data_IF_199014258091
#
_entry.id   IF_199014258091
#
_cell.length_a   1.000
_cell.length_b   1.000
_cell.length_c   1.000
_cell.angle_alpha   90.00
_cell.angle_beta   90.00
_cell.angle_gamma   90.00
#
_symmetry.space_group_name_H-M   'P 1'
#
loop_
_entity.id
_entity.type
_entity.pdbx_description
1 polymer ?
#
# COMPACT_ATOMS: atom_id res chain seq x y z
N UNK A 1 -3.60 0.25 -3.55
CA UNK A 1 -2.71 0.35 -3.12
C UNK A 1 -2.59 0.68 -1.59
N UNK A 2 -2.56 -0.42 -0.95
CA UNK A 2 -2.94 -0.43 0.30
C UNK A 2 -1.44 -0.64 1.33
N UNK A 3 -0.39 -1.14 1.06
CA UNK A 3 1.03 -1.11 1.67
C UNK A 3 1.81 0.24 1.01
N UNK A 4 2.48 0.57 1.71
CA UNK A 4 3.32 1.42 0.87
C UNK A 4 4.89 0.76 0.18
N UNK A 5 4.74 1.26 -0.62
CA UNK A 5 6.18 0.48 -1.71
C UNK A 5 5.27 -0.89 -2.73
N UNK A 6 4.09 -1.11 -2.18
CA UNK A 6 3.57 -2.12 -2.92
C UNK A 6 3.07 -1.49 -4.43
N UNK A 7 3.63 -1.90 -5.03
CA UNK A 7 3.34 -1.78 -6.82
C UNK A 7 3.20 -2.74 -7.94
N UNK A 8 2.27 -4.03 -7.38
CA UNK A 8 1.60 -4.38 -7.55
C UNK A 8 -0.33 -4.15 -7.75
N UNK A 9 -0.72 -4.63 -8.48
CA UNK A 9 -2.84 -4.87 -8.59
C UNK A 9 -2.69 -6.03 -8.68
N UNK A 10 -3.79 -7.22 -7.79
CA UNK A 10 -4.63 -7.58 -7.41
C UNK A 10 -5.31 -7.76 -8.81
N UNK A 11 -6.44 -8.48 -8.80
CA UNK A 11 -7.66 -8.28 -9.72
C UNK A 11 -7.48 -8.34 -11.31
N UNK A 12 -8.89 -8.38 -11.42
CA UNK A 12 -9.92 -8.61 -12.69
C UNK A 12 -8.80 -7.68 -13.80
N UNK A 13 -7.78 -8.11 -14.41
CA UNK A 13 -6.94 -6.77 -15.60
C UNK A 13 -8.30 -6.79 -16.37
N UNK A 14 -9.18 -7.22 -16.47
CA UNK A 14 -10.37 -7.23 -17.86
C UNK A 14 -11.18 -6.36 -17.33
N UNK A 15 -11.63 -5.81 -16.18
CA UNK A 15 -12.02 -5.26 -15.67
C UNK A 15 -11.57 -3.60 -15.82
N UNK A 16 -12.35 -3.09 -17.02
CA UNK A 16 -12.19 -1.77 -17.48
C UNK A 16 -12.96 -0.56 -17.72
N UNK A 17 -12.77 0.11 -16.41
CA UNK A 17 -13.56 1.67 -15.92
C UNK A 17 -13.29 1.94 -14.95
N UNK A 18 -13.55 3.79 -14.86
CA UNK A 18 -13.68 4.75 -13.83
C UNK A 18 -11.53 4.78 -14.12
N UNK A 19 -11.52 5.25 -12.84
CA UNK A 19 -10.16 5.43 -12.60
C UNK A 19 -9.38 4.47 -12.51
N UNK A 20 -9.86 3.10 -12.02
CA UNK A 20 -9.09 1.96 -12.33
C UNK A 20 -8.48 2.07 -13.77
N UNK A 21 -9.01 2.28 -14.89
CA UNK A 21 -9.08 2.09 -16.64
C UNK A 21 -7.54 3.11 -16.37
N UNK A 22 -7.85 4.42 -16.15
CA UNK A 22 -7.25 5.44 -16.63
C UNK A 22 -5.88 5.59 -15.80
N UNK A 23 -5.70 4.47 -14.71
CA UNK A 23 -4.56 4.55 -14.16
C UNK A 23 -3.79 3.57 -14.98
N UNK A 24 -4.59 2.52 -15.15
CA UNK A 24 -4.44 0.91 -15.76
C UNK A 24 -3.52 1.78 -17.45
N UNK A 25 -4.24 2.07 -17.95
CA UNK A 25 -3.76 2.82 -19.32
C UNK A 25 -2.75 3.54 -19.19
N UNK A 26 -2.39 4.59 -18.68
CA UNK A 26 -1.27 5.62 -18.48
C UNK A 26 -0.34 4.76 -17.72
N UNK A 27 -0.36 3.54 -16.83
CA UNK A 27 0.96 2.48 -17.08
C UNK A 27 1.07 1.82 -18.31
N UNK A 28 0.36 1.20 -19.09
CA UNK A 28 0.21 0.90 -20.25
C UNK A 28 1.05 1.94 -21.09
N UNK A 29 0.51 3.00 -21.43
CA UNK A 29 1.36 4.23 -22.28
C UNK A 29 2.99 4.77 -21.58
N UNK A 30 3.34 4.78 -20.27
CA UNK A 30 4.13 4.75 -19.39
C UNK A 30 5.54 3.87 -19.93
N UNK A 31 5.10 2.54 -20.15
CA UNK A 31 5.90 1.37 -20.09
C UNK A 31 5.92 0.73 -22.14
N UNK A 32 4.94 1.67 -22.71
CA UNK A 32 5.18 1.45 -24.12
C UNK A 32 4.11 -0.21 -24.35
N UNK A 33 4.20 -1.06 -23.42
CA UNK A 33 2.91 -2.05 -23.88
C UNK A 33 2.56 -2.85 -22.49
N UNK A 34 1.52 -3.50 -22.32
CA UNK A 34 1.17 -4.25 -21.60
C UNK A 34 1.77 -5.31 -21.07
N UNK A 35 2.52 -6.00 -21.99
CA UNK A 35 3.39 -7.00 -22.27
C UNK A 35 4.38 -6.61 -20.64
N UNK A 36 5.04 -5.25 -20.83
CA UNK A 36 6.26 -4.44 -19.81
C UNK A 36 5.72 -4.55 -18.86
N UNK A 37 4.31 -4.70 -18.15
CA UNK A 37 3.69 -4.87 -17.02
C UNK A 37 4.03 -6.19 -15.96
N UNK A 38 3.33 -7.37 -16.93
CA UNK A 38 3.82 -8.75 -16.91
C UNK A 38 5.43 -9.03 -16.51
N UNK A 39 5.85 -8.31 -15.27
CA UNK A 39 7.44 -8.54 -15.19
C UNK A 39 7.66 -9.84 -14.08
N UNK A 40 6.48 -9.77 -13.04
CA UNK A 40 6.73 -10.81 -12.02
C UNK A 40 5.47 -11.97 -11.87
N UNK A 41 5.29 -12.58 -10.90
CA UNK A 41 4.47 -13.41 -10.47
C UNK A 41 3.09 -13.24 -9.61
N UNK A 42 3.65 -12.19 -9.05
CA UNK A 42 2.95 -11.61 -7.95
C UNK A 42 1.33 -11.27 -8.55
N UNK A 43 1.35 -10.78 -9.89
CA UNK A 43 0.16 -9.70 -10.33
C UNK A 43 0.35 -9.88 -11.70
N UNK A 44 -0.46 -9.47 -12.58
CA UNK A 44 -0.48 -9.32 -13.98
C UNK A 44 0.06 -7.57 -14.32
N UNK A 45 -0.02 -6.94 -13.50
CA UNK A 45 0.39 -5.57 -13.30
C UNK A 45 1.42 -5.22 -12.32
N UNK A 46 2.51 -4.73 -12.72
CA UNK A 46 3.84 -4.62 -11.72
C UNK A 46 4.44 -3.15 -12.29
N UNK A 47 4.49 -2.49 -11.38
CA UNK A 47 5.10 -1.17 -11.72
C UNK A 47 5.86 -0.26 -10.94
N UNK A 48 7.17 0.43 -11.10
CA UNK A 48 7.71 1.21 -10.58
C UNK A 48 6.84 2.02 -9.34
N UNK A 49 7.33 2.29 -8.12
CA UNK A 49 6.29 2.85 -7.20
C UNK A 49 5.89 4.21 -7.84
N UNK A 50 7.02 4.74 -8.48
CA UNK A 50 7.37 6.47 -8.22
C UNK A 50 6.80 6.96 -9.46
N UNK A 51 6.38 5.57 -10.36
CA UNK A 51 5.73 6.04 -11.84
C UNK A 51 3.96 5.72 -11.78
N UNK A 52 4.16 5.07 -10.29
CA UNK A 52 2.34 4.78 -10.31
C UNK A 52 1.98 6.39 -8.96
N UNK A 53 3.42 6.94 -8.52
CA UNK A 53 3.07 8.04 -7.82
C UNK A 53 2.68 9.71 -8.82
N UNK A 54 3.52 9.28 -9.93
CA UNK A 54 3.54 10.66 -10.64
C UNK A 54 2.27 10.15 -11.56
N UNK A 55 1.39 8.99 -11.72
CA UNK A 55 0.26 9.02 -12.91
C UNK A 55 -0.97 9.40 -11.69
N UNK A 56 -0.72 9.22 -10.42
CA UNK A 56 -1.94 9.41 -9.69
C UNK A 56 -2.38 11.41 -9.40
N UNK A 57 -0.42 11.90 -9.56
CA UNK A 57 -0.52 13.11 -9.19
C UNK A 57 -0.77 13.64 -10.36
N UNK A 58 -0.96 13.53 -11.87
CA UNK A 58 -1.08 13.82 -12.39
C UNK A 58 -2.94 13.64 -12.81
N UNK A 59 -3.50 12.53 -12.76
CA UNK A 59 -4.76 12.45 -12.30
C UNK A 59 -5.56 13.48 -11.47
N UNK A 60 -4.89 13.99 -10.44
CA UNK A 60 -5.37 14.61 -9.66
C UNK A 60 -5.08 16.54 -9.82
N UNK A 61 -4.30 16.30 -10.81
CA UNK A 61 -3.95 17.93 -11.74
C UNK A 61 -5.16 17.80 -12.76
N UNK A 62 -5.15 16.89 -13.29
CA UNK A 62 -6.44 16.80 -14.48
C UNK A 62 -7.95 17.52 -13.75
N UNK A 63 -7.84 16.80 -12.87
CA UNK A 63 -9.70 16.48 -12.05
C UNK A 63 -9.16 18.08 -11.95
N UNK A 64 -8.58 19.07 -11.44
CA UNK A 64 -8.67 20.78 -11.82
C UNK A 64 -8.82 21.11 -10.41
N UNK A 65 -9.68 20.68 -9.31
CA UNK A 65 -10.58 21.47 -8.35
C UNK A 65 -10.09 20.94 -6.93
N UNK A 66 -8.75 20.04 -7.27
CA UNK A 66 -8.20 19.58 -6.01
C UNK A 66 -7.30 20.22 -5.21
N UNK A 67 -7.11 20.39 -3.84
CA UNK A 67 -6.49 21.42 -3.29
C UNK A 67 -5.92 19.88 -2.43
N UNK A 68 -4.26 19.70 -2.64
CA UNK A 68 -3.84 18.59 -2.56
C UNK A 68 -2.99 19.20 -1.70
N UNK A 69 -2.90 18.64 -0.42
CA UNK A 69 -1.91 18.47 1.26
C UNK A 69 -1.10 17.86 1.47
N UNK A 70 0.14 17.97 1.42
CA UNK A 70 1.25 16.39 1.67
C UNK A 70 1.82 16.94 2.57
N UNK A 71 2.41 15.68 3.19
CA UNK A 71 2.81 15.67 4.61
C UNK A 71 1.95 16.40 6.03
N UNK A 72 0.76 16.47 6.48
CA UNK A 72 0.27 16.37 6.92
C UNK A 72 -1.29 15.52 7.28
N UNK A 73 -1.51 15.04 8.87
CA UNK A 73 -1.92 13.73 9.45
C UNK A 73 -3.24 14.68 10.19
N UNK A 74 -4.49 13.73 10.24
CA UNK A 74 -5.03 14.02 10.66
C UNK A 74 -5.13 14.21 12.46
N UNK A 75 -5.10 15.35 13.35
CA UNK A 75 -4.84 14.88 14.67
C UNK A 75 -6.57 15.23 15.22
N UNK A 76 -7.35 15.71 15.46
CA UNK A 76 -8.80 15.89 15.84
C UNK A 76 -9.88 16.12 14.50
N UNK A 77 -11.25 15.97 14.62
CA UNK A 77 -12.68 16.08 14.39
C UNK A 77 -12.39 17.37 14.43
N UNK A 78 -13.51 17.86 13.92
CA UNK A 78 -14.70 19.02 14.12
C UNK A 78 -15.69 18.64 14.19
N UNK A 79 -16.46 19.04 14.81
CA UNK A 79 -17.69 18.22 15.45
C UNK A 79 -19.17 19.13 16.11
N UNK A 80 -19.69 18.41 15.34
CA UNK A 80 -21.38 19.39 16.18
C UNK A 80 -22.23 18.67 16.50
N UNK A 81 -22.35 18.16 17.96
CA UNK A 81 -22.93 16.69 18.31
C UNK A 81 -22.24 15.55 17.83
N UNK A 82 -23.13 15.17 17.11
CA UNK A 82 -22.80 13.64 16.37
C UNK A 82 -22.47 14.02 15.03
N UNK A 83 -22.21 15.12 14.41
CA UNK A 83 -21.51 15.28 12.96
C UNK A 83 -20.43 15.88 12.96
N UNK A 84 -19.70 15.07 11.69
CA UNK A 84 -18.35 15.80 11.63
C UNK A 84 -18.57 17.14 10.66
N UNK A 85 -17.78 17.81 10.81
CA UNK A 85 -18.34 19.26 10.24
C UNK A 85 -16.43 19.73 9.44
N UNK A 86 -15.94 18.52 9.33
CA UNK A 86 -14.39 18.58 9.27
C UNK A 86 -13.24 18.23 10.02
N UNK A 87 -12.31 18.49 9.57
CA UNK A 87 -11.07 17.86 10.34
C UNK A 87 -9.98 18.92 10.63
N UNK A 88 -8.91 18.88 11.66
CA UNK A 88 -7.93 19.63 12.21
C UNK A 88 -6.61 18.64 11.85
N UNK A 89 -6.02 19.35 10.93
CA UNK A 89 -4.47 18.32 10.59
C UNK A 89 -3.37 19.14 11.09
N UNK A 90 -2.09 18.24 11.47
CA UNK A 90 -0.86 18.79 11.49
C UNK A 90 0.39 18.06 11.19
N UNK A 91 1.07 18.94 10.79
CA UNK A 91 2.57 18.38 9.90
C UNK A 91 3.97 18.01 11.19
N UNK A 92 4.61 17.06 10.90
CA UNK A 92 5.82 17.67 11.37
C UNK A 92 6.41 18.39 12.27
N UNK A 93 6.55 19.70 11.42
CA UNK A 93 6.69 20.69 11.98
C UNK A 93 5.79 21.67 12.74
N UNK A 94 4.93 20.66 13.10
CA UNK A 94 3.91 21.51 14.35
C UNK A 94 3.06 22.73 13.68
N UNK A 95 3.23 22.78 12.21
CA UNK A 95 1.42 23.62 11.43
C UNK A 95 0.58 23.00 11.64
N UNK A 96 -0.41 23.53 11.87
CA UNK A 96 -1.92 23.47 11.87
C UNK A 96 -2.66 23.73 10.82
N UNK A 97 -3.62 23.07 10.17
CA UNK A 97 -4.97 23.29 9.58
C UNK A 97 -5.98 22.80 9.32
N UNK A 98 -6.95 23.43 9.90
CA UNK A 98 -7.96 23.35 9.83
C UNK A 98 -8.83 23.56 8.54
N UNK A 99 -9.94 22.59 8.52
CA UNK A 99 -10.21 22.22 7.15
C UNK A 99 -11.90 22.19 7.70
N UNK A 100 -13.18 22.67 7.19
CA UNK A 100 -14.42 22.58 7.35
C UNK A 100 -14.79 22.17 6.45
N UNK A 101 -15.65 21.08 6.38
CA UNK A 101 -16.58 20.14 4.89
C UNK A 101 -18.11 20.05 5.42
N UNK A 102 -18.43 19.68 4.21
CA UNK A 102 -19.75 19.14 4.14
C UNK A 102 -19.85 17.95 4.01
N UNK A 103 -18.83 17.42 3.69
CA UNK A 103 -18.73 15.59 3.88
C UNK A 103 -17.37 15.35 4.03
N UNK A 104 -16.95 14.44 4.88
CA UNK A 104 -15.80 13.68 5.29
C UNK A 104 -15.35 12.02 4.94
N UNK A 105 -14.47 12.15 4.22
CA UNK A 105 -13.77 11.12 3.47
C UNK A 105 -12.75 10.26 4.40
N UNK A 106 -12.87 9.43 5.51
CA UNK A 106 -11.40 8.98 5.79
C UNK A 106 -11.13 7.59 4.87
N UNK A 107 -10.03 7.50 4.52
CA UNK A 107 -9.62 6.81 3.17
C UNK A 107 -8.00 6.87 3.60
N UNK A 108 -7.49 6.93 4.79
CA UNK A 108 -6.30 6.25 5.45
C UNK A 108 -6.53 4.77 5.39
N UNK A 109 -5.48 4.16 5.54
CA UNK A 109 -5.08 2.88 5.79
C UNK A 109 -5.39 2.05 6.88
N UNK A 110 -5.58 2.98 7.98
CA UNK A 110 -6.34 2.14 9.00
C UNK A 110 -7.54 3.02 9.56
N UNK A 111 -7.93 3.79 9.15
CA UNK A 111 -9.51 4.11 9.81
C UNK A 111 -9.34 5.29 10.68
N UNK A 112 -7.74 5.91 10.36
CA UNK A 112 -7.43 6.88 11.57
C UNK A 112 -8.34 8.12 11.98
N UNK A 113 -9.33 8.38 11.29
CA UNK A 113 -10.45 9.04 11.70
C UNK A 113 -11.33 8.60 12.40
N UNK A 114 -11.32 7.73 12.38
CA UNK A 114 -12.68 7.17 13.53
C UNK A 114 -12.68 7.50 14.90
N UNK A 115 -11.45 6.68 15.48
CA UNK A 115 -11.34 7.66 16.72
C UNK A 115 -11.27 8.67 16.94
N UNK A 116 -10.72 9.60 16.20
CA UNK A 116 -10.62 10.78 16.32
C UNK A 116 -11.82 11.54 16.33
N UNK A 117 -13.22 10.97 15.02
CA UNK A 117 -14.60 11.55 15.53
C UNK A 117 -15.37 11.21 16.23
N UNK A 118 -15.00 10.10 17.27
CA UNK A 118 -15.52 9.44 17.51
C UNK A 118 -16.95 8.21 17.28
N UNK A 119 -16.72 8.11 16.25
CA UNK A 119 -17.74 6.77 15.11
C UNK A 119 -17.03 5.34 15.25
N UNK A 120 -17.72 4.44 16.09
CA UNK A 120 -17.46 2.95 16.66
C UNK A 120 -16.68 2.20 15.45
N UNK A 121 -15.71 1.33 15.78
CA UNK A 121 -15.31 0.54 15.55
C UNK A 121 -14.43 -0.51 15.52
N UNK A 122 -14.21 -1.48 14.77
CA UNK A 122 -13.65 -2.67 15.29
C UNK A 122 -12.42 -3.15 15.01
N UNK A 123 -11.78 -4.02 15.71
CA UNK A 123 -10.45 -4.53 15.69
C UNK A 123 -10.50 -5.91 15.58
N UNK A 124 -9.74 -6.47 14.57
CA UNK A 124 -9.37 -8.02 14.71
C UNK A 124 -10.71 -8.51 13.39
N UNK A 125 -10.83 -9.83 13.72
CA UNK A 125 -11.80 -10.90 12.84
C UNK A 125 -13.08 -10.65 13.50
N UNK A 126 -14.25 -10.29 13.05
CA UNK A 126 -15.67 -10.47 13.09
C UNK A 126 -16.36 -12.33 12.71
N UNK A 127 -17.32 -12.32 13.93
CA UNK A 127 -17.77 -13.34 13.91
C UNK A 127 -18.80 -13.96 12.69
N UNK A 128 -18.86 -14.86 12.43
CA UNK A 128 -19.75 -15.27 11.45
C UNK A 128 -21.52 -14.69 12.12
N UNK A 129 -21.92 -14.58 13.13
CA UNK A 129 -22.91 -14.43 14.04
C UNK A 129 -23.13 -12.89 13.37
N UNK A 130 -22.36 -12.30 13.78
CA UNK A 130 -22.25 -10.50 13.08
C UNK A 130 -22.45 -10.53 11.84
N UNK A 131 -21.40 -11.20 10.96
CA UNK A 131 -21.43 -10.25 9.37
C UNK A 131 -22.35 -11.48 8.44
N UNK A 132 -22.66 -12.53 8.61
CA UNK A 132 -23.72 -13.45 8.06
C UNK A 132 -22.58 -14.01 6.98
N UNK A 133 -21.45 -13.82 7.23
CA UNK A 133 -20.42 -14.14 6.20
C UNK A 133 -20.08 -15.84 6.31
N UNK A 134 -20.36 -16.89 5.32
CA UNK A 134 -19.82 -18.56 5.52
C UNK A 134 -18.82 -18.64 5.55
N UNK A 135 -17.90 -17.74 5.33
CA UNK A 135 -16.03 -18.01 5.18
C UNK A 135 -15.69 -17.14 6.91
N UNK A 136 -16.71 -16.57 7.53
CA UNK A 136 -15.96 -15.74 8.80
C UNK A 136 -15.57 -16.81 9.96
N UNK A 137 -14.95 -16.48 10.63
CA UNK A 137 -15.31 -17.42 11.93
C UNK A 137 -16.36 -17.29 12.79
N UNK A 138 -16.55 -18.59 13.62
CA UNK A 138 -17.39 -19.20 14.83
C UNK A 138 -17.28 -18.04 15.68
N UNK A 139 -16.77 -17.33 16.19
CA UNK A 139 -16.27 -16.15 17.45
C UNK A 139 -15.37 -15.11 16.84
N UNK A 140 -15.70 -14.29 17.03
CA UNK A 140 -14.84 -12.73 16.89
C UNK A 140 -13.64 -12.84 17.54
N UNK A 141 -12.48 -12.38 17.29
CA UNK A 141 -11.32 -12.38 17.97
C UNK A 141 -10.67 -11.42 17.17
N UNK A 142 -9.06 -10.81 18.09
CA UNK A 142 -8.60 -9.85 17.63
C UNK A 142 -7.25 -9.88 16.85
N UNK A 143 -7.13 -10.74 16.30
CA UNK A 143 -5.98 -10.88 15.32
C UNK A 143 -6.15 -9.80 14.06
N UNK A 144 -5.10 -9.16 13.67
CA UNK A 144 -5.22 -8.18 12.63
C UNK A 144 -3.71 -8.68 11.92
N UNK A 145 -3.55 -8.00 10.77
CA UNK A 145 -2.72 -8.08 9.53
C UNK A 145 -1.36 -7.90 10.11
N UNK A 146 -0.35 -8.65 9.84
CA UNK A 146 1.16 -8.29 10.20
C UNK A 146 1.51 -6.98 9.21
N UNK A 147 2.40 -6.22 10.05
CA UNK A 147 3.08 -5.20 9.74
C UNK A 147 3.82 -5.36 8.22
N UNK A 148 3.82 -5.17 7.35
CA UNK A 148 4.64 -5.30 5.96
C UNK A 148 5.25 -4.14 5.50
N UNK A 149 6.57 -3.99 5.63
CA UNK A 149 7.70 -3.28 5.19
C UNK A 149 7.82 -3.61 3.82
N UNK A 150 7.72 -2.56 2.65
CA UNK A 150 8.11 -3.06 1.37
C UNK A 150 9.33 -2.70 1.09
N UNK A 151 10.18 -3.17 0.89
CA UNK A 151 11.51 -2.72 0.11
C UNK A 151 11.81 -2.83 -1.91
N UNK A 152 12.22 -1.53 -2.34
CA UNK A 152 12.40 -1.76 -3.69
C UNK A 152 13.95 -2.05 -3.69
N UNK A 153 14.39 -3.48 -4.75
CA UNK A 153 15.70 -3.65 -4.42
C UNK A 153 16.15 -3.31 -6.11
N UNK A 154 16.97 -3.03 -6.72
CA UNK A 154 17.78 -3.10 -7.58
C UNK A 154 18.50 -4.41 -8.51
N UNK A 155 18.85 -4.49 -9.36
CA UNK A 155 19.57 -5.61 -9.90
C UNK A 155 20.93 -4.65 -10.35
N UNK A 156 22.12 -4.72 -9.68
CA UNK A 156 23.05 -3.78 -10.21
C UNK A 156 24.07 -4.78 -11.18
N UNK A 157 23.68 -6.00 -11.94
CA UNK A 157 24.60 -7.08 -12.70
C UNK A 157 25.56 -7.62 -11.68
N UNK A 158 26.27 -8.68 -12.29
CA UNK A 158 26.66 -10.09 -12.10
C UNK A 158 27.88 -9.03 -10.91
N UNK A 159 28.74 -8.16 -11.76
CA UNK A 159 30.04 -7.91 -11.17
C UNK A 159 29.80 -6.75 -10.43
N UNK A 160 28.93 -6.36 -9.74
CA UNK A 160 28.41 -5.28 -8.78
C UNK A 160 28.96 -5.44 -7.50
N UNK A 161 29.66 -5.76 -6.56
CA UNK A 161 29.57 -5.05 -4.92
C UNK A 161 28.66 -4.50 -4.78
N UNK A 162 27.79 -4.27 -3.97
CA UNK A 162 26.66 -3.54 -3.10
C UNK A 162 26.30 -3.97 -2.03
N UNK A 163 27.28 -5.31 -1.50
CA UNK A 163 27.10 -5.98 -0.09
C UNK A 163 27.08 -4.05 0.87
N UNK A 164 26.30 -4.44 1.86
CA UNK A 164 26.18 -3.09 2.72
C UNK A 164 26.85 -3.71 3.94
N UNK A 165 27.15 -2.98 5.00
CA UNK A 165 27.38 -2.78 6.29
C UNK A 165 26.78 -3.87 7.15
N UNK A 166 26.98 -4.50 7.85
CA UNK A 166 26.12 -5.12 9.17
C UNK A 166 25.72 -3.53 9.89
N UNK A 167 24.58 -3.37 9.89
CA UNK A 167 23.39 -2.53 10.70
C UNK A 167 24.15 -2.43 12.31
N UNK A 168 23.74 -1.27 13.04
CA UNK A 168 24.25 -1.41 14.62
C UNK A 168 22.55 -2.51 14.94
N UNK A 169 22.84 -3.66 15.81
CA UNK A 169 22.24 -4.10 16.59
C UNK A 169 21.54 -5.36 15.28
N UNK A 170 21.93 -5.49 14.45
CA UNK A 170 22.06 -7.06 13.59
C UNK A 170 21.94 -7.82 14.57
N UNK A 171 20.97 -9.29 14.23
CA UNK A 171 21.59 -10.55 15.04
C UNK A 171 21.06 -11.44 14.01
N UNK A 172 21.75 -11.86 13.21
CA UNK A 172 21.59 -13.35 12.33
C UNK A 172 21.06 -14.02 13.04
N UNK A 173 20.43 -14.07 13.99
CA UNK A 173 19.91 -15.45 14.92
C UNK A 173 18.27 -15.24 14.51
N UNK A 174 18.19 -14.11 14.30
CA UNK A 174 16.82 -13.50 13.96
C UNK A 174 15.93 -13.73 12.46
N UNK A 175 16.89 -14.03 11.89
CA UNK A 175 16.91 -14.62 10.44
C UNK A 175 17.06 -15.67 9.93
N UNK A 176 17.56 -16.55 11.44
CA UNK A 176 17.51 -18.00 11.01
C UNK A 176 16.39 -18.87 10.60
N UNK A 177 16.55 -19.35 9.11
CA UNK A 177 15.49 -19.96 8.47
C UNK A 177 14.54 -19.18 7.58
N UNK A 178 14.98 -17.99 7.16
CA UNK A 178 14.73 -16.62 6.63
C UNK A 178 14.74 -17.35 5.19
N UNK A 179 14.13 -17.02 4.07
CA UNK A 179 14.54 -17.52 2.14
C UNK A 179 15.22 -18.96 2.69
N UNK A 180 14.99 -19.64 3.35
CA UNK A 180 15.28 -21.36 3.33
C UNK A 180 14.70 -22.04 2.72
N UNK A 181 15.04 -22.54 1.29
CA UNK A 181 14.33 -23.21 0.46
C UNK A 181 13.34 -24.59 0.73
N UNK A 182 13.50 -25.04 2.13
CA UNK A 182 12.61 -25.58 2.95
C UNK A 182 11.27 -25.37 3.25
N UNK A 183 11.86 -23.91 3.68
CA UNK A 183 10.46 -23.00 4.30
C UNK A 183 9.61 -22.33 3.40
N UNK A 184 10.21 -22.23 2.16
CA UNK A 184 8.91 -21.52 1.05
C UNK A 184 8.89 -22.49 0.36
N UNK A 185 8.79 -23.40 0.43
CA UNK A 185 8.41 -24.93 -0.70
C UNK A 185 9.29 -25.07 -1.11
N UNK A 186 10.57 -25.21 -1.67
CA UNK A 186 11.79 -25.37 -2.14
C UNK A 186 11.99 -24.51 -3.13
N UNK A 187 11.48 -22.96 -3.10
CA UNK A 187 11.65 -21.72 -3.97
C UNK A 187 12.90 -21.79 -3.80
N UNK A 188 13.54 -21.21 -5.07
CA UNK A 188 15.18 -20.83 -4.73
C UNK A 188 14.53 -19.07 -4.73
N UNK A 189 15.70 -18.48 -4.14
CA UNK A 189 15.79 -17.19 -3.80
C UNK A 189 15.58 -16.07 -5.20
N UNK A 190 16.09 -16.64 -6.45
CA UNK A 190 15.49 -16.18 -7.76
C UNK A 190 14.17 -16.31 -7.80
N UNK A 191 13.53 -17.55 -7.21
CA UNK A 191 12.08 -17.63 -7.77
C UNK A 191 11.61 -16.43 -7.05
N UNK A 192 11.96 -16.27 -5.49
CA UNK A 192 11.42 -15.49 -4.67
C UNK A 192 11.70 -13.59 -5.45
N UNK A 193 12.50 -13.79 -5.54
CA UNK A 193 12.92 -12.44 -6.29
C UNK A 193 12.27 -11.93 -7.65
N UNK A 194 11.60 -13.12 -8.46
CA UNK A 194 10.88 -13.42 -9.50
C UNK A 194 9.78 -12.89 -9.46
N UNK A 195 8.94 -12.92 -8.04
CA UNK A 195 7.32 -13.02 -7.40
C UNK A 195 7.54 -11.41 -7.17
N UNK A 196 8.08 -10.49 -7.02
CA UNK A 196 8.24 -9.04 -7.13
C UNK A 196 8.63 -8.40 -8.32
N UNK A 197 9.24 -8.88 -9.35
CA UNK A 197 9.68 -8.02 -10.41
C UNK A 197 9.51 -7.40 -10.61
N UNK A 198 9.98 -6.08 -11.03
CA UNK A 198 9.31 -4.91 -11.70
C UNK A 198 10.00 -4.33 -12.77
N UNK A 199 9.45 -3.86 -13.41
CA UNK A 199 10.07 -3.37 -14.99
C UNK A 199 11.33 -2.31 -14.09
N UNK A 200 12.17 -2.33 -15.31
CA UNK A 200 13.54 -1.40 -14.93
C UNK A 200 14.60 -2.28 -14.42
N UNK A 201 14.68 -3.76 -14.20
CA UNK A 201 15.35 -4.00 -13.50
C UNK A 201 15.38 -4.26 -11.89
N UNK A 202 14.09 -4.02 -11.45
CA UNK A 202 13.88 -3.66 -9.80
C UNK A 202 12.87 -5.28 -9.57
N UNK A 203 12.87 -5.25 -8.75
CA UNK A 203 12.16 -6.06 -7.47
C UNK A 203 11.63 -5.57 -6.14
N UNK A 204 10.39 -5.66 -6.29
CA UNK A 204 9.90 -5.91 -4.85
C UNK A 204 9.81 -6.74 -3.82
N UNK A 205 10.26 -6.38 -2.52
CA UNK A 205 10.28 -7.47 -1.52
C UNK A 205 8.83 -6.77 -0.27
N UNK A 206 7.87 -7.71 -0.05
CA UNK A 206 7.21 -7.89 0.99
C UNK A 206 7.68 -8.48 1.99
#
# INVERSE_FOLDING_TARGET
>A
LTAQGVSATDGNYNLKGGIWGEFRDSLVARYDSSDALRTGWVSEIQFEPHVGDEIFKNMLAQAGDADVRYGFYASSAIMDGRIVKGAEFRNMSGKRLKVKAKVTIDATDLGDFLPLSGTPYRIGMDSKAETGEEAAYDEADSTIQDLTLVGILKDFGPDADKTIAKPEGYDPAEFAGCCHTEYVGGMSAQTMLDYGRLPGGKFMLN
#
